data_IF_993563251402
#
_entry.id   IF_993563251402
#
_cell.length_a   1.000
_cell.length_b   1.000
_cell.length_c   1.000
_cell.angle_alpha   90.00
_cell.angle_beta   90.00
_cell.angle_gamma   90.00
#
_symmetry.space_group_name_H-M   'P 1'
#
loop_
_entity.id
_entity.type
_entity.pdbx_description
1 polymer ?
#
# COMPACT_ATOMS: atom_id res chain seq x y z
N UNK A 1 -10.02 -6.77 8.31
CA UNK A 1 -9.11 -5.44 8.33
C UNK A 1 -7.74 -6.45 8.63
N UNK A 2 -7.88 -7.15 9.45
CA UNK A 2 -6.50 -8.22 10.16
C UNK A 2 -5.86 -8.57 9.07
N UNK A 3 -6.83 -9.23 8.01
CA UNK A 3 -6.16 -10.09 7.06
C UNK A 3 -5.81 -8.99 5.96
N UNK A 4 -6.29 -8.06 5.67
CA UNK A 4 -5.78 -7.15 4.62
C UNK A 4 -4.63 -5.85 5.25
N UNK A 5 -3.98 -6.14 6.69
CA UNK A 5 -3.09 -5.73 7.36
C UNK A 5 -1.77 -6.64 7.09
N UNK A 6 -1.92 -8.14 7.04
CA UNK A 6 -1.04 -9.24 6.83
C UNK A 6 -0.95 -9.17 5.57
N UNK A 7 -1.62 -9.03 4.76
CA UNK A 7 -1.33 -8.50 3.19
C UNK A 7 -0.14 -8.35 2.91
N UNK A 8 -0.41 -6.44 3.70
CA UNK A 8 0.46 -5.47 2.91
C UNK A 8 2.09 -6.36 4.23
N UNK A 9 1.80 -6.33 5.45
CA UNK A 9 2.96 -7.14 5.80
C UNK A 9 4.24 -7.95 4.95
N UNK A 10 3.31 -8.90 4.56
CA UNK A 10 3.90 -10.06 3.37
C UNK A 10 4.06 -9.44 2.42
N UNK A 11 3.95 -8.56 1.77
CA UNK A 11 4.28 -8.08 0.34
C UNK A 11 5.39 -7.08 1.20
N UNK A 12 5.60 -6.15 1.98
CA UNK A 12 6.59 -5.86 2.49
C UNK A 12 7.41 -6.50 2.50
N UNK A 13 7.63 -7.79 2.89
CA UNK A 13 8.67 -8.28 2.93
C UNK A 13 10.02 -8.88 1.38
N UNK A 14 8.57 -8.45 0.70
CA UNK A 14 9.37 -8.81 -1.00
C UNK A 14 9.80 -7.19 -1.44
N UNK A 15 9.92 -6.12 -1.17
CA UNK A 15 10.15 -4.93 -1.11
C UNK A 15 11.45 -4.91 -1.57
N UNK A 16 11.81 -4.19 -3.06
CA UNK A 16 12.88 -3.77 -3.16
C UNK A 16 13.76 -2.42 -3.01
N UNK A 17 14.30 -2.55 -1.74
CA UNK A 17 14.55 -0.43 -1.20
C UNK A 17 15.76 -0.90 -1.25
N UNK A 18 16.66 -0.95 -2.07
CA UNK A 18 17.88 -0.86 -1.90
C UNK A 18 18.82 0.90 -1.80
N UNK A 19 18.18 1.60 -1.83
CA UNK A 19 18.79 3.08 -1.81
C UNK A 19 18.08 3.67 -0.59
N UNK A 20 16.59 3.65 -0.48
CA UNK A 20 16.17 4.15 0.87
C UNK A 20 16.41 3.31 2.21
N UNK A 21 16.51 2.29 2.06
CA UNK A 21 16.28 1.16 3.12
C UNK A 21 15.41 1.11 3.57
N UNK A 22 14.09 1.80 3.21
CA UNK A 22 13.23 1.77 3.97
C UNK A 22 11.65 1.21 2.98
N UNK A 23 11.42 -0.27 3.19
CA UNK A 23 10.60 -0.83 2.68
C UNK A 23 9.51 -0.86 3.34
N UNK A 24 8.01 -0.36 2.44
CA UNK A 24 6.69 -0.27 2.29
C UNK A 24 6.01 -1.62 1.60
N UNK A 25 4.72 -2.17 1.93
CA UNK A 25 4.06 -2.88 1.48
C UNK A 25 2.65 -2.77 1.85
N UNK A 26 1.77 -2.81 0.79
CA UNK A 26 0.17 -2.25 0.61
C UNK A 26 -0.22 -3.12 0.61
N UNK A 27 -2.14 -3.37 0.74
CA UNK A 27 -3.16 -3.94 0.31
C UNK A 27 -3.92 -3.25 0.21
N UNK A 28 -4.69 -3.48 -1.07
CA UNK A 28 -6.28 -2.76 -1.03
C UNK A 28 -7.25 -3.72 -1.43
N UNK A 29 -8.53 -3.56 -0.19
CA UNK A 29 -9.35 -4.54 -0.84
C UNK A 29 -10.62 -3.74 -2.07
N UNK A 30 -10.68 -4.70 -3.06
CA UNK A 30 -11.54 -4.35 -3.89
C UNK A 30 -13.56 -4.47 -3.66
N UNK A 31 -14.02 -3.99 -4.58
CA UNK A 31 -15.62 -4.17 -4.39
C UNK A 31 -15.94 -5.25 -4.12
N UNK A 32 -15.19 -6.45 -4.74
CA UNK A 32 -15.48 -7.71 -4.41
C UNK A 32 -14.98 -8.63 -3.80
N UNK A 33 -14.34 -7.77 -3.01
CA UNK A 33 -13.74 -8.66 -1.32
C UNK A 33 -12.36 -9.18 -1.47
N UNK A 34 -11.78 -8.62 -2.91
CA UNK A 34 -10.55 -9.32 -2.91
C UNK A 34 -9.56 -8.31 -2.35
N UNK A 35 -8.28 -8.95 -1.93
CA UNK A 35 -7.56 -8.17 -1.12
C UNK A 35 -6.22 -8.28 -2.71
N UNK A 36 -5.33 -6.86 -2.69
CA UNK A 36 -4.89 -7.10 -3.88
C UNK A 36 -3.44 -6.48 -2.99
N UNK A 37 -2.29 -6.89 -3.33
CA UNK A 37 -1.26 -6.40 -2.41
C UNK A 37 0.19 -5.91 -3.37
N UNK A 38 0.74 -5.22 -2.41
CA UNK A 38 2.02 -5.01 -3.24
C UNK A 38 3.10 -4.02 -2.16
N UNK A 39 4.37 -3.84 -3.09
CA UNK A 39 5.55 -3.44 -2.29
C UNK A 39 6.14 -2.40 -3.17
N UNK A 40 7.16 -1.53 -2.62
CA UNK A 40 7.86 -0.54 -3.05
C UNK A 40 9.06 -1.37 -3.88
N UNK A 41 9.31 -0.87 -5.25
CA UNK A 41 10.38 -0.63 -5.90
C UNK A 41 11.17 0.01 -6.22
N UNK A 42 12.45 0.01 -5.75
CA UNK A 42 13.21 1.09 -6.13
C UNK A 42 14.15 1.04 -7.46
N UNK A 43 14.26 2.57 -7.77
CA UNK A 43 15.31 2.11 -8.69
C UNK A 43 16.07 3.53 -9.06
N UNK A 44 17.65 3.14 -9.39
CA UNK A 44 18.12 3.82 -9.10
C UNK A 44 18.29 5.63 -10.32
N UNK A 45 17.20 5.71 -10.90
CA UNK A 45 16.83 6.69 -11.97
C UNK A 45 15.08 6.88 -10.58
N UNK A 46 15.23 7.74 -9.81
CA UNK A 46 14.14 8.06 -8.72
C UNK A 46 12.78 7.62 -9.10
N UNK A 47 12.93 8.99 -10.60
CA UNK A 47 11.36 8.83 -11.16
C UNK A 47 11.05 7.71 -11.59
N UNK A 48 11.54 6.64 -11.58
CA UNK A 48 11.03 5.11 -12.69
C UNK A 48 10.71 4.28 -11.12
N UNK A 49 11.36 4.60 -9.64
CA UNK A 49 10.74 4.04 -8.63
C UNK A 49 8.75 3.94 -8.52
N UNK A 50 8.59 2.56 -8.26
CA UNK A 50 7.16 2.49 -8.00
C UNK A 50 6.97 2.23 -6.33
N UNK A 51 6.05 3.26 -5.83
CA UNK A 51 5.46 2.91 -4.53
C UNK A 51 4.78 1.64 -4.25
N UNK A 52 4.20 1.19 -2.81
CA UNK A 52 3.85 0.10 -2.30
C UNK A 52 2.41 0.09 -3.08
N UNK A 53 1.97 1.36 -2.70
CA UNK A 53 0.26 1.67 -3.11
C UNK A 53 0.03 1.26 -4.81
N UNK A 54 1.14 1.64 -6.09
CA UNK A 54 0.71 2.21 -7.34
C UNK A 54 1.08 0.83 -7.49
N UNK A 55 1.68 -0.31 -7.29
CA UNK A 55 1.84 -1.86 -7.32
C UNK A 55 0.40 -2.67 -6.83
N UNK A 56 0.19 -1.97 -5.69
CA UNK A 56 -0.95 -2.81 -5.43
C UNK A 56 -2.28 -2.24 -6.62
N UNK A 57 -2.13 -0.72 -6.59
CA UNK A 57 -3.45 -0.76 -7.47
C UNK A 57 -3.28 -1.28 -8.93
N UNK A 58 -1.92 -1.62 -9.41
CA UNK A 58 -1.84 -2.23 -10.25
C UNK A 58 -2.35 -4.28 -10.80
N UNK A 59 -2.24 -4.26 -9.46
CA UNK A 59 -2.76 -5.64 -9.39
C UNK A 59 -3.76 -5.68 -8.83
N UNK A 60 -5.07 -4.50 -8.47
CA UNK A 60 -6.14 -4.59 -8.35
C UNK A 60 -6.97 -4.29 -9.82
N UNK A 61 -6.22 -3.56 -10.62
CA UNK A 61 -6.81 -3.57 -12.09
C UNK A 61 -6.75 -4.79 -12.95
N UNK A 62 -5.25 -5.04 -12.90
CA UNK A 62 -5.13 -5.97 -13.79
C UNK A 62 -6.22 -7.65 -13.10
N UNK A 63 -6.68 -7.40 -11.90
CA UNK A 63 -7.65 -8.61 -11.56
C UNK A 63 -9.17 -8.46 -11.74
N UNK A 64 -9.00 -6.81 -12.93
CA UNK A 64 -10.37 -6.78 -12.98
C UNK A 64 -11.14 -5.71 -12.20
N UNK A 65 -10.86 -5.49 -11.04
CA UNK A 65 -10.55 -4.67 -9.54
C UNK A 65 -11.19 -3.25 -10.79
N UNK A 66 -11.99 -2.28 -10.24
CA UNK A 66 -12.54 -0.93 -10.08
C UNK A 66 -12.23 0.25 -9.50
N UNK A 67 -12.84 -0.22 -7.86
CA UNK A 67 -12.62 0.17 -7.03
C UNK A 67 -12.08 -0.20 -5.30
N UNK A 68 -11.65 0.45 -4.74
CA UNK A 68 -10.82 0.47 -3.10
C UNK A 68 -11.82 0.88 -2.34
N UNK A 69 -12.31 0.17 -1.63
CA UNK A 69 -12.60 -0.32 -0.51
C UNK A 69 -12.63 -0.19 0.86
N UNK A 70 -10.76 -0.52 1.18
CA UNK A 70 -10.05 0.00 2.24
C UNK A 70 -8.35 -0.10 1.75
N UNK A 71 -8.03 0.38 2.33
CA UNK A 71 -6.18 0.31 2.11
C UNK A 71 -5.73 0.10 3.69
N UNK A 72 -4.33 -0.97 3.11
CA UNK A 72 -3.70 -0.82 4.60
C UNK A 72 -2.30 -0.79 3.65
N UNK A 73 -1.16 0.27 4.97
CA UNK A 73 -0.22 0.29 4.34
C UNK A 73 1.34 -0.10 5.58
N UNK A 74 1.94 -0.93 5.52
CA UNK A 74 2.81 -1.58 6.85
C UNK A 74 4.13 -0.40 6.15
N UNK A 75 4.50 -0.22 7.12
CA UNK A 75 6.37 0.24 6.78
C UNK A 75 7.14 0.07 7.98
N UNK A 76 8.29 0.47 7.98
CA UNK A 76 9.38 0.03 9.39
C UNK A 76 9.91 1.13 10.00
N UNK A 77 9.21 2.72 10.36
CA UNK A 77 9.56 3.56 10.77
C UNK A 77 8.81 3.15 11.97
N UNK A 78 9.47 4.31 12.98
CA UNK A 78 9.39 4.23 14.22
C UNK A 78 8.27 5.42 14.53
N UNK A 79 7.25 5.74 13.40
CA UNK A 79 6.36 6.46 13.30
C UNK A 79 5.42 5.45 12.05
N UNK A 80 4.08 5.76 12.42
CA UNK A 80 3.19 4.94 11.46
C UNK A 80 3.69 5.73 9.53
N UNK A 81 3.83 4.87 8.80
CA UNK A 81 3.91 5.32 6.99
C UNK A 81 2.85 5.68 7.24
N UNK A 82 2.83 7.22 6.13
CA UNK A 82 1.18 7.65 5.46
C UNK A 82 1.27 7.64 4.02
N UNK A 83 0.34 7.48 3.37
CA UNK A 83 0.70 7.34 1.48
C UNK A 83 1.13 8.82 1.48
N UNK A 84 1.87 9.14 0.02
CA UNK A 84 2.98 10.13 -0.37
C UNK A 84 1.74 10.69 -1.16
N UNK A 85 1.53 12.34 -1.38
CA UNK A 85 1.09 12.95 -2.15
C UNK A 85 0.80 12.26 -3.13
N UNK A 86 1.39 11.70 -3.86
CA UNK A 86 1.28 11.23 -5.44
C UNK A 86 0.43 9.62 -5.14
N UNK A 87 0.84 9.45 -4.19
CA UNK A 87 -0.36 7.92 -3.92
C UNK A 87 -1.19 7.61 -3.42
N UNK A 88 -1.54 9.20 -2.45
CA UNK A 88 -2.79 9.68 -2.45
C UNK A 88 -3.62 10.05 -3.57
N UNK A 89 -3.10 10.65 -4.68
CA UNK A 89 -3.86 10.90 -6.16
C UNK A 89 -4.08 9.57 -6.62
N UNK A 90 -3.45 8.46 -6.75
CA UNK A 90 -3.61 7.21 -7.21
C UNK A 90 -4.70 6.72 -6.74
N UNK A 91 -4.64 6.71 -5.35
CA UNK A 91 -6.15 5.80 -4.58
C UNK A 91 -7.38 6.75 -4.55
N UNK A 92 -7.56 8.02 -4.86
CA UNK A 92 -8.30 8.63 -5.17
C UNK A 92 -8.73 8.77 -6.52
N UNK A 93 -8.30 7.80 -7.38
CA UNK A 93 -8.94 7.79 -8.34
C UNK A 93 -9.54 6.85 -8.65
N UNK A 94 -9.60 5.50 -7.29
CA UNK A 94 -10.24 4.42 -7.22
C UNK A 94 -10.82 4.36 -5.78
N UNK A 95 -10.56 5.45 -5.24
CA UNK A 95 -11.36 5.27 -3.47
C UNK A 95 -12.52 6.12 -3.93
N UNK A 96 -13.34 6.37 -3.00
CA UNK A 96 -14.55 7.32 -2.40
C UNK A 96 -13.62 8.27 -1.21
N UNK A 97 -14.54 9.04 -0.68
CA UNK A 97 -14.25 9.78 0.04
C UNK A 97 -14.08 9.45 1.71
N UNK A 98 -14.60 8.28 2.17
CA UNK A 98 -14.96 8.00 2.92
C UNK A 98 -13.83 6.29 3.16
N UNK A 99 -13.31 6.40 2.20
CA UNK A 99 -12.28 4.97 2.21
C UNK A 99 -11.32 4.98 3.03
N UNK A 100 -11.29 3.77 4.33
CA UNK A 100 -10.39 4.16 5.39
C UNK A 100 -9.56 3.36 4.88
N UNK A 101 -7.94 3.96 5.40
CA UNK A 101 -6.46 3.85 5.48
C UNK A 101 -6.03 3.31 6.76
N UNK A 102 -5.78 2.30 6.92
CA UNK A 102 -5.16 1.82 8.20
C UNK A 102 -3.67 1.82 7.55
N UNK A 103 -2.63 2.10 9.00
CA UNK A 103 -1.47 2.24 8.65
C UNK A 103 -0.58 1.88 9.94
N UNK A 104 0.35 1.12 9.90
CA UNK A 104 1.00 0.33 10.42
C UNK A 104 2.53 0.10 10.34
N UNK A 105 3.26 0.03 11.40
CA UNK A 105 4.42 -0.25 11.54
C UNK A 105 4.62 -1.85 11.61
N UNK A 106 5.53 -2.70 12.10
CA UNK A 106 5.59 -4.50 11.56
C UNK A 106 5.71 -4.60 13.69
N UNK A 107 5.37 -3.92 13.95
CA UNK A 107 5.46 -4.10 15.87
C UNK A 107 4.51 -3.89 16.51
N UNK A 108 3.67 -2.64 16.26
CA UNK A 108 2.42 -2.40 16.76
C UNK A 108 1.51 -1.59 16.22
N UNK A 109 0.55 -1.21 16.65
CA UNK A 109 -0.70 -0.38 16.58
C UNK A 109 -0.79 -0.22 14.99
N UNK A 110 -1.65 0.22 14.55
CA UNK A 110 -2.22 1.11 13.40
C UNK A 110 -3.01 2.54 13.75
N UNK A 111 -2.72 3.40 12.55
CA UNK A 111 -3.52 4.84 13.01
C UNK A 111 -4.83 4.34 11.54
N UNK A 112 -5.45 4.97 12.02
CA UNK A 112 -6.49 5.34 10.40
C UNK A 112 -6.50 6.96 10.09
N UNK A 113 -5.99 7.01 8.89
CA UNK A 113 -6.25 7.86 8.44
C UNK A 113 -7.22 8.28 7.14
#
# INVERSE_FOLDING_TARGET
>A
MGALIAAARSARAQAYAPYSRFAVGAALLDEQGRIHAGCNVENAAYPQSQCAEASAIAHLVLAGGRRIVAVAVVGVASQPVTPCGGCRQRLREFAGDDCPVWVADLEIGRAHV
#
